data_IF_231423390196
#
_entry.id   IF_231423390196
#
_cell.length_a   1.000
_cell.length_b   1.000
_cell.length_c   1.000
_cell.angle_alpha   90.00
_cell.angle_beta   90.00
_cell.angle_gamma   90.00
#
_symmetry.space_group_name_H-M   'P 1'
#
loop_
_entity.id
_entity.type
_entity.pdbx_description
1 polymer ?
#
# COMPACT_ATOMS: atom_id res chain seq x y z
N UNK A 1 -0.63 -5.43 8.57
CA UNK A 1 -0.29 -4.56 6.75
C UNK A 1 -1.47 -5.43 5.73
N UNK A 2 -1.67 -4.93 5.02
CA UNK A 2 -2.64 -5.21 3.51
C UNK A 2 -2.13 -5.33 2.80
N UNK A 3 -2.25 -6.84 1.56
CA UNK A 3 -1.83 -6.69 0.46
C UNK A 3 -2.74 -7.52 -0.90
N UNK A 4 -1.98 -6.94 -1.96
CA UNK A 4 -3.06 -6.97 -2.69
C UNK A 4 -3.71 -8.87 -2.88
N UNK A 5 -4.41 -9.34 -2.75
CA UNK A 5 -5.18 -10.72 -2.96
C UNK A 5 -4.70 -10.86 -4.28
N UNK A 6 -4.56 -12.30 -5.12
CA UNK A 6 -4.31 -13.06 -6.21
C UNK A 6 -5.87 -12.31 -7.01
N UNK A 7 -6.53 -12.65 -6.63
CA UNK A 7 -7.62 -12.71 -7.10
C UNK A 7 -8.89 -11.39 -6.58
N UNK A 8 -8.86 -10.29 -7.10
CA UNK A 8 -9.77 -9.10 -6.99
C UNK A 8 -10.69 -9.62 -7.20
N UNK A 9 -12.26 -9.85 -6.92
CA UNK A 9 -13.72 -10.46 -7.02
C UNK A 9 -14.74 -8.91 -6.77
N UNK A 10 -14.43 -8.45 -6.12
CA UNK A 10 -15.19 -7.23 -5.32
C UNK A 10 -14.45 -5.95 -4.77
N UNK A 11 -15.13 -4.89 -5.17
CA UNK A 11 -14.30 -3.74 -4.31
C UNK A 11 -14.97 -2.86 -3.31
N UNK A 12 -14.30 -2.56 -2.57
CA UNK A 12 -15.66 -1.43 -1.52
C UNK A 12 -15.57 -0.07 -2.57
N UNK A 13 -16.36 0.77 -2.30
CA UNK A 13 -16.50 2.40 -3.10
C UNK A 13 -15.46 3.08 -3.11
N UNK A 14 -14.45 2.79 -2.05
CA UNK A 14 -13.44 3.70 -1.72
C UNK A 14 -12.27 2.82 -2.51
N UNK A 15 -12.39 1.79 -2.88
CA UNK A 15 -11.20 0.39 -3.45
C UNK A 15 -11.07 0.89 -5.05
N UNK A 16 -9.64 0.72 -5.56
CA UNK A 16 -9.42 0.86 -6.63
C UNK A 16 -8.88 0.03 -7.36
N UNK A 17 -9.10 -0.84 -8.59
CA UNK A 17 -8.35 -1.59 -9.22
C UNK A 17 -7.11 -1.52 -9.83
N UNK A 18 -5.86 -1.32 -9.76
CA UNK A 18 -4.78 -1.17 -10.76
C UNK A 18 -4.12 -2.13 -11.50
N UNK A 19 -4.64 -2.03 -12.59
CA UNK A 19 -4.38 -2.92 -13.57
C UNK A 19 -3.20 -2.21 -14.98
N UNK A 20 -2.52 -3.33 -15.30
CA UNK A 20 -1.06 -3.25 -16.74
C UNK A 20 -2.94 -2.89 -18.19
N UNK A 21 -1.93 -1.59 -18.71
CA UNK A 21 -2.94 -1.37 -19.70
C UNK A 21 -1.89 -1.52 -21.40
N UNK A 22 -2.47 -0.74 -22.49
CA UNK A 22 -1.72 -0.58 -23.74
C UNK A 22 -2.00 0.65 -24.09
N UNK A 23 -1.11 1.44 -24.85
CA UNK A 23 -1.59 2.10 -25.10
C UNK A 23 -2.18 3.17 -25.71
N UNK A 24 -3.09 1.74 -27.11
CA UNK A 24 -4.39 1.60 -27.61
C UNK A 24 -5.73 1.90 -26.77
N UNK A 25 -5.50 1.29 -25.28
CA UNK A 25 -6.87 1.40 -24.03
C UNK A 25 -6.94 -0.01 -24.64
N UNK A 26 -6.82 -1.06 -24.96
CA UNK A 26 -7.35 -2.45 -25.42
C UNK A 26 -7.19 -3.23 -24.35
N UNK A 27 -8.97 -3.66 -23.72
CA UNK A 27 -9.14 -4.08 -21.73
C UNK A 27 -9.36 -5.68 -22.62
N UNK A 28 -8.71 -6.15 -23.53
CA UNK A 28 -9.81 -7.46 -24.04
C UNK A 28 -8.87 -9.01 -23.18
N UNK A 29 -7.92 -8.71 -22.58
CA UNK A 29 -7.29 -9.83 -22.09
C UNK A 29 -6.54 -9.77 -20.34
N UNK A 30 -6.37 -10.57 -19.74
CA UNK A 30 -5.83 -10.58 -18.23
C UNK A 30 -6.57 -9.67 -17.01
N UNK A 31 -5.94 -8.89 -16.29
CA UNK A 31 -6.62 -8.03 -15.15
C UNK A 31 -7.11 -6.62 -16.09
N UNK A 32 -6.82 -6.59 -17.34
CA UNK A 32 -7.57 -5.23 -18.16
C UNK A 32 -8.78 -5.78 -18.28
N UNK A 33 -8.99 -6.88 -18.62
CA UNK A 33 -10.35 -7.33 -19.41
C UNK A 33 -11.06 -7.19 -17.81
N UNK A 34 -10.61 -8.06 -16.84
CA UNK A 34 -11.13 -8.02 -15.61
C UNK A 34 -11.36 -6.44 -14.98
N UNK A 35 -10.68 -5.61 -15.06
CA UNK A 35 -10.81 -4.02 -15.15
C UNK A 35 -12.22 -3.69 -16.08
N UNK A 36 -12.11 -4.30 -17.09
CA UNK A 36 -13.06 -3.45 -17.87
C UNK A 36 -14.48 -4.34 -17.27
N UNK A 37 -14.48 -5.33 -17.48
CA UNK A 37 -15.92 -6.30 -17.18
C UNK A 37 -16.33 -6.40 -15.63
N UNK A 38 -16.04 -5.79 -14.91
CA UNK A 38 -15.86 -5.65 -13.48
C UNK A 38 -16.25 -4.88 -12.90
N UNK A 39 -15.03 -3.62 -13.24
CA UNK A 39 -14.45 -1.92 -12.57
C UNK A 39 -14.25 -1.04 -13.17
N UNK A 40 -15.13 -1.18 -14.18
CA UNK A 40 -15.82 0.25 -15.28
C UNK A 40 -14.66 0.67 -15.93
N UNK A 41 -13.28 -0.58 -16.23
CA UNK A 41 -12.48 0.57 -17.34
C UNK A 41 -12.97 1.10 -18.86
N UNK A 42 -12.56 1.84 -19.31
CA UNK A 42 -13.01 2.17 -20.27
C UNK A 42 -12.14 1.78 -21.42
N UNK A 43 -12.36 1.61 -22.49
CA UNK A 43 -11.67 1.08 -23.59
C UNK A 43 -11.05 2.65 -24.64
N UNK A 44 -10.32 2.71 -25.04
CA UNK A 44 -9.59 3.54 -25.20
C UNK A 44 -8.78 4.71 -24.53
N UNK A 45 -8.93 4.46 -23.14
CA UNK A 45 -8.46 5.15 -22.31
C UNK A 45 -7.23 4.21 -21.47
N UNK A 46 -5.87 4.48 -22.34
CA UNK A 46 -4.76 3.46 -21.82
C UNK A 46 -3.62 3.86 -20.20
N UNK A 47 -4.57 5.05 -19.72
CA UNK A 47 -2.83 5.02 -18.30
C UNK A 47 -4.57 6.09 -17.40
N UNK A 48 -4.58 5.89 -16.51
CA UNK A 48 -5.02 7.16 -15.33
C UNK A 48 -6.48 6.17 -14.52
N UNK A 49 -7.38 7.29 -13.66
CA UNK A 49 -8.19 6.50 -13.31
C UNK A 49 -9.87 6.67 -14.61
N UNK A 50 -10.24 5.63 -14.07
CA UNK A 50 -11.55 5.48 -15.12
C UNK A 50 -12.43 4.31 -14.48
N UNK A 51 -13.38 4.66 -13.90
CA UNK A 51 -14.84 3.51 -13.01
C UNK A 51 -14.25 3.45 -11.94
N UNK A 52 -14.03 2.08 -11.36
CA UNK A 52 -13.20 2.20 -10.19
C UNK A 52 -12.12 1.49 -10.26
N UNK A 53 -11.31 1.69 -11.82
CA UNK A 53 -10.14 0.94 -11.94
C UNK A 53 -8.90 2.40 -12.18
N UNK A 54 -7.96 1.79 -12.51
CA UNK A 54 -6.37 2.82 -12.34
C UNK A 54 -5.45 2.02 -13.77
N UNK A 55 -5.69 2.40 -14.60
CA UNK A 55 -4.23 1.83 -15.75
C UNK A 55 -3.29 2.59 -15.88
N UNK A 56 -2.29 1.36 -15.91
CA UNK A 56 -0.94 1.87 -16.03
C UNK A 56 -0.24 1.13 -17.21
N UNK A 57 0.22 2.07 -18.20
CA UNK A 57 0.58 1.30 -19.59
C UNK A 57 2.19 0.70 -19.49
N UNK A 58 2.15 -0.62 -20.18
CA UNK A 58 2.74 -1.39 -19.86
C UNK A 58 3.67 -1.93 -21.47
N UNK A 59 2.21 -1.44 -22.32
CA UNK A 59 3.20 -2.06 -24.01
C UNK A 59 2.31 -0.62 -24.42
N UNK A 60 3.41 0.01 -25.77
CA UNK A 60 3.00 1.34 -26.65
C UNK A 60 1.68 0.80 -27.33
N UNK A 61 1.90 1.13 -28.56
CA UNK A 61 0.49 1.21 -29.48
C UNK A 61 0.96 0.02 -30.50
N UNK A 62 1.72 -0.39 -30.80
CA UNK A 62 2.19 -1.61 -31.26
C UNK A 62 2.47 -2.89 -30.98
N UNK A 63 2.14 -2.59 -29.51
CA UNK A 63 2.26 -4.13 -28.61
C UNK A 63 3.15 -4.31 -28.29
N UNK A 64 4.83 -3.50 -28.34
CA UNK A 64 5.38 -3.79 -27.99
C UNK A 64 5.85 -3.30 -26.45
N UNK A 65 6.99 -3.97 -25.67
CA UNK A 65 7.00 -3.64 -23.97
C UNK A 65 7.49 -1.92 -24.40
N UNK A 66 6.90 -1.02 -23.43
CA UNK A 66 7.54 -0.27 -22.98
C UNK A 66 8.93 -0.20 -22.27
N UNK A 67 9.69 1.07 -21.93
CA UNK A 67 10.62 0.46 -20.95
C UNK A 67 10.55 0.65 -19.56
N UNK A 68 10.99 0.49 -18.70
CA UNK A 68 11.44 -0.07 -17.53
C UNK A 68 10.84 1.32 -17.01
N UNK A 69 11.38 2.21 -17.20
CA UNK A 69 12.04 4.35 -17.10
C UNK A 69 10.73 4.56 -17.57
N UNK A 70 9.59 4.48 -18.47
CA UNK A 70 8.49 4.89 -18.80
C UNK A 70 7.00 4.13 -18.14
N UNK A 71 7.42 2.97 -17.63
CA UNK A 71 6.33 2.29 -16.58
C UNK A 71 6.80 3.03 -15.32
N UNK A 72 7.90 3.37 -14.46
CA UNK A 72 8.06 3.63 -13.79
C UNK A 72 7.54 5.48 -13.45
N UNK A 73 7.48 6.14 -14.27
CA UNK A 73 6.84 7.55 -14.60
C UNK A 73 5.43 6.92 -14.02
N UNK A 74 4.93 6.59 -14.22
CA UNK A 74 3.02 5.64 -14.84
C UNK A 74 3.16 5.31 -13.06
N UNK A 75 4.12 5.05 -12.46
CA UNK A 75 3.94 4.40 -11.17
C UNK A 75 3.77 5.77 -10.30
N UNK A 76 4.80 6.60 -10.69
CA UNK A 76 5.02 7.89 -9.54
C UNK A 76 3.63 8.78 -9.99
N UNK A 77 2.80 9.10 -11.08
CA UNK A 77 1.57 9.42 -11.43
C UNK A 77 0.44 8.50 -10.40
N UNK A 78 0.51 7.51 -10.36
CA UNK A 78 -0.21 6.77 -9.18
C UNK A 78 -0.22 7.36 -7.85
N UNK A 79 1.32 7.43 -7.71
CA UNK A 79 1.63 7.60 -6.05
C UNK A 79 1.41 8.76 -5.95
N UNK A 80 1.50 10.23 -6.58
CA UNK A 80 1.17 10.89 -6.87
C UNK A 80 -0.64 11.39 -6.72
N UNK A 81 -1.15 10.93 -7.26
CA UNK A 81 -2.72 10.61 -7.38
C UNK A 81 -3.20 10.03 -5.96
N UNK A 82 -2.83 9.03 -5.34
CA UNK A 82 -2.98 8.64 -4.67
C UNK A 82 -2.80 9.46 -3.52
N UNK A 83 -1.40 9.76 -3.00
CA UNK A 83 -1.49 10.92 -1.86
C UNK A 83 -2.34 12.28 -1.86
N UNK A 84 -2.95 12.38 -3.08
CA UNK A 84 -3.59 13.27 -3.55
C UNK A 84 -5.81 12.67 -3.01
N UNK A 85 -5.47 11.54 -3.03
CA UNK A 85 -6.84 10.78 -2.97
C UNK A 85 -7.03 10.11 -1.79
N UNK A 86 -6.24 10.60 -0.75
CA UNK A 86 -6.07 9.60 0.32
C UNK A 86 -7.35 8.37 1.13
N UNK A 87 -8.60 9.14 0.89
CA UNK A 87 -9.84 8.68 1.11
C UNK A 87 -10.02 6.83 0.53
N UNK A 88 -9.04 6.68 -0.71
CA UNK A 88 -9.00 5.78 -1.84
C UNK A 88 -7.79 5.12 -1.67
N UNK A 89 -8.22 3.37 -1.76
CA UNK A 89 -7.20 2.75 -2.02
C UNK A 89 -6.92 2.24 -2.76
N UNK A 90 -5.65 1.74 -3.58
CA UNK A 90 -5.73 1.23 -4.72
C UNK A 90 -4.76 -0.05 -4.47
N UNK A 91 -5.52 -1.10 -5.09
CA UNK A 91 -4.79 -2.52 -5.28
C UNK A 91 -4.28 -2.69 -6.70
N UNK A 92 -2.97 -2.79 -6.21
CA UNK A 92 -1.95 -2.98 -7.43
C UNK A 92 -1.89 -4.73 -7.52
N UNK A 93 -2.39 -5.05 -9.04
CA UNK A 93 -2.19 -6.22 -9.28
C UNK A 93 -0.66 -6.68 -9.68
N UNK A 94 -0.72 -7.86 -10.53
CA UNK A 94 1.22 -8.18 -10.89
C UNK A 94 0.86 -7.68 -12.32
N UNK A 95 1.18 -5.96 -12.59
CA UNK A 95 1.10 -4.88 -13.29
C UNK A 95 1.98 -5.59 -14.47
N UNK A 96 1.88 -6.00 -16.01
CA UNK A 96 3.17 -6.26 -16.95
C UNK A 96 3.68 -7.63 -16.87
N UNK A 97 3.27 -8.52 -16.34
CA UNK A 97 4.07 -9.48 -15.82
C UNK A 97 2.24 -10.55 -16.51
N UNK A 98 1.84 -10.44 -17.15
CA UNK A 98 0.52 -11.93 -17.84
C UNK A 98 0.97 -11.27 -19.37
N UNK A 99 -0.15 -10.87 -20.14
CA UNK A 99 0.29 -10.86 -21.32
C UNK A 99 1.53 -9.60 -21.84
N UNK A 100 2.18 -8.49 -20.97
CA UNK A 100 3.15 -7.89 -21.93
C UNK A 100 4.51 -8.25 -21.62
N UNK A 101 4.54 -9.66 -20.50
CA UNK A 101 5.46 -10.99 -20.21
C UNK A 101 6.86 -10.10 -19.65
N UNK A 102 6.72 -8.76 -18.70
CA UNK A 102 7.72 -8.94 -17.83
C UNK A 102 8.01 -9.88 -17.00
N UNK A 103 9.51 -9.67 -16.52
CA UNK A 103 9.68 -10.68 -15.40
C UNK A 103 9.74 -9.88 -14.46
N UNK A 104 8.69 -10.31 -13.49
CA UNK A 104 8.56 -10.55 -11.78
C UNK A 104 9.00 -9.19 -11.31
N UNK A 105 10.40 -9.27 -11.05
CA UNK A 105 11.35 -8.73 -10.45
C UNK A 105 11.46 -7.68 -10.96
N UNK A 106 11.66 -7.11 -12.42
CA UNK A 106 11.60 -5.99 -13.57
C UNK A 106 10.89 -5.25 -12.60
N UNK A 107 9.58 -5.65 -12.89
CA UNK A 107 8.40 -4.65 -12.33
C UNK A 107 8.11 -4.16 -10.75
N UNK A 108 8.73 -5.77 -9.90
CA UNK A 108 8.72 -5.54 -8.43
C UNK A 108 9.98 -4.56 -7.88
N UNK A 109 10.87 -4.27 -9.12
CA UNK A 109 12.22 -3.40 -8.43
C UNK A 109 11.84 -2.04 -8.23
N UNK A 110 10.67 -1.80 -9.73
CA UNK A 110 10.29 -0.60 -9.60
C UNK A 110 9.63 0.35 -8.34
N UNK A 111 8.70 -0.88 -7.95
CA UNK A 111 7.69 -0.69 -6.84
C UNK A 111 8.67 -0.64 -5.45
N UNK A 112 9.46 -1.26 -5.39
CA UNK A 112 10.73 -1.35 -4.25
C UNK A 112 12.13 -0.19 -4.31
N UNK A 113 11.84 0.77 -5.25
CA UNK A 113 12.81 1.55 -5.08
C UNK A 113 12.22 3.01 -4.77
N UNK A 114 10.97 2.66 -4.19
CA UNK A 114 10.55 3.88 -4.23
C UNK A 114 9.35 3.83 -2.74
N UNK A 115 9.35 4.94 -2.16
CA UNK A 115 8.26 5.02 -1.00
C UNK A 115 7.05 5.13 -1.25
N UNK A 116 6.31 3.80 -1.30
CA UNK A 116 5.04 3.48 -1.39
C UNK A 116 3.69 4.71 -0.25
N UNK A 117 2.86 5.40 -1.12
CA UNK A 117 1.95 5.67 -0.32
C UNK A 117 1.07 4.73 0.74
N UNK A 118 0.53 4.93 1.74
CA UNK A 118 0.05 4.27 2.69
C UNK A 118 -1.11 3.67 2.03
N UNK A 119 -2.22 3.78 1.25
CA UNK A 119 -3.16 4.26 0.60
C UNK A 119 -2.99 2.86 -0.92
N UNK A 120 -1.68 2.58 -0.99
CA UNK A 120 -1.45 1.71 -2.63
C UNK A 120 -1.27 0.60 -1.95
N UNK A 121 -1.97 -0.62 -2.02
CA UNK A 121 -1.22 -1.83 -2.11
C UNK A 121 -1.26 -2.43 -2.56
N UNK A 122 0.14 -3.14 -2.63
CA UNK A 122 1.00 -3.66 -3.58
C UNK A 122 0.79 -5.42 -3.69
N UNK A 123 1.11 -6.38 -4.57
CA UNK A 123 1.01 -7.47 -4.30
C UNK A 123 2.39 -7.95 -3.46
N UNK A 124 2.13 -9.46 -3.20
CA UNK A 124 3.17 -9.78 -1.86
C UNK A 124 4.97 -9.78 -2.43
N UNK A 125 4.76 -10.01 -3.53
CA UNK A 125 6.31 -10.56 -4.63
C UNK A 125 6.53 -9.00 -5.16
N UNK A 126 5.62 -7.55 -5.12
CA UNK A 126 6.47 -6.28 -5.02
C UNK A 126 6.79 -5.68 -3.89
N UNK A 127 6.63 -6.54 -2.73
CA UNK A 127 7.09 -5.45 -1.29
C UNK A 127 8.56 -5.81 -1.25
N UNK A 128 8.86 -4.68 -0.42
CA UNK A 128 10.12 -4.11 0.27
C UNK A 128 9.50 -3.66 1.21
N UNK A 129 9.19 -4.58 2.57
CA UNK A 129 8.99 -4.21 4.11
C UNK A 129 10.08 -3.19 4.45
N UNK A 130 9.93 -1.82 5.31
CA UNK A 130 10.77 -1.12 5.78
C UNK A 130 10.05 -1.37 7.13
N UNK A 131 10.77 -1.71 7.83
CA UNK A 131 10.65 -1.35 9.64
C UNK A 131 11.77 -1.49 10.71
N UNK A 132 11.22 -2.30 11.55
CA UNK A 132 12.25 -1.46 12.82
C UNK A 132 12.67 -2.98 13.83
N UNK A 133 13.98 -3.19 14.11
CA UNK A 133 13.86 -4.02 14.70
C UNK A 133 14.92 -3.63 15.70
N UNK A 134 13.90 -4.40 17.00
CA UNK A 134 15.37 -4.17 18.54
C UNK A 134 16.01 -5.78 18.34
N UNK A 135 16.95 -5.54 19.19
CA UNK A 135 18.15 -6.70 19.75
C UNK A 135 18.55 -6.41 20.93
N UNK A 136 19.14 -7.66 21.22
CA UNK A 136 19.96 -7.50 22.69
C UNK A 136 20.96 -6.99 22.15
N UNK A 137 21.71 -6.24 23.39
CA UNK A 137 23.07 -5.55 23.20
C UNK A 137 24.21 -6.03 22.24
N UNK A 138 24.23 -5.45 21.13
CA UNK A 138 25.86 -5.90 20.33
C UNK A 138 24.46 -6.61 18.99
N UNK A 139 23.56 -5.90 18.49
CA UNK A 139 23.03 -6.37 17.49
C UNK A 139 22.71 -8.48 17.34
N UNK A 140 21.97 -8.65 18.57
CA UNK A 140 21.94 -10.22 18.90
C UNK A 140 20.62 -10.10 19.23
N UNK A 141 20.02 -11.57 18.26
CA UNK A 141 18.68 -11.66 18.21
C UNK A 141 18.92 -13.43 18.90
N UNK A 142 17.89 -13.76 20.18
CA UNK A 142 18.50 -15.14 20.48
C UNK A 142 19.88 -15.56 20.58
N UNK A 143 20.12 -16.84 19.87
CA UNK A 143 21.88 -17.39 19.43
C UNK A 143 22.11 -17.09 18.00
N UNK A 144 21.33 -15.96 17.40
CA UNK A 144 21.65 -15.55 15.89
C UNK A 144 22.37 -13.72 16.37
N UNK A 145 23.77 -13.74 15.53
CA UNK A 145 24.69 -12.93 15.64
C UNK A 145 24.07 -11.90 13.97
N UNK A 146 23.56 -10.43 14.39
CA UNK A 146 23.85 -9.70 13.08
C UNK A 146 24.73 -8.53 13.04
N UNK A 147 24.54 -8.26 12.00
CA UNK A 147 25.60 -7.42 11.86
C UNK A 147 24.44 -5.81 10.86
N UNK A 148 24.75 -4.83 11.22
CA UNK A 148 24.96 -3.53 10.56
C UNK A 148 24.91 -3.76 8.55
N UNK A 149 24.22 -3.77 7.68
CA UNK A 149 24.48 -3.43 6.44
C UNK A 149 24.63 -4.75 5.56
N UNK A 150 24.38 -5.85 6.69
CA UNK A 150 23.88 -7.18 6.06
C UNK A 150 22.81 -7.77 5.68
N UNK A 151 22.55 -8.75 4.90
CA UNK A 151 21.99 -9.56 4.69
C UNK A 151 21.04 -10.88 4.87
N UNK A 152 20.16 -11.20 5.44
CA UNK A 152 20.20 -12.89 6.33
C UNK A 152 19.07 -13.30 5.16
N UNK A 153 19.60 -14.22 4.84
CA UNK A 153 18.06 -15.77 4.53
C UNK A 153 18.23 -16.66 5.23
N UNK A 154 16.72 -17.06 5.78
CA UNK A 154 15.87 -17.87 6.22
C UNK A 154 15.05 -19.26 5.42
N UNK A 155 15.72 -20.44 5.28
CA UNK A 155 15.30 -21.34 4.75
C UNK A 155 14.51 -22.50 5.34
N UNK A 156 13.30 -22.47 4.61
CA UNK A 156 11.97 -22.93 5.78
C UNK A 156 10.93 -22.45 5.05
N UNK A 157 9.70 -22.64 6.17
CA UNK A 157 8.45 -21.78 6.20
C UNK A 157 8.70 -20.78 6.89
N UNK A 158 7.67 -19.88 6.12
CA UNK A 158 8.08 -18.39 7.37
C UNK A 158 6.85 -18.45 7.56
N UNK A 159 6.40 -18.25 9.45
CA UNK A 159 5.45 -18.09 10.04
C UNK A 159 5.38 -16.96 10.96
N UNK A 160 4.71 -16.00 11.00
CA UNK A 160 4.15 -15.32 12.32
C UNK A 160 4.61 -15.51 13.81
N UNK A 161 5.58 -15.28 14.52
CA UNK A 161 5.96 -15.84 16.02
C UNK A 161 6.83 -16.76 16.26
N UNK A 162 7.30 -17.83 14.58
CA UNK A 162 7.53 -18.90 15.05
C UNK A 162 8.62 -19.23 14.48
N UNK A 163 9.09 -19.07 12.63
CA UNK A 163 9.88 -19.14 11.72
C UNK A 163 10.17 -17.72 11.10
N UNK A 164 11.43 -17.78 10.66
CA UNK A 164 12.06 -16.68 9.43
C UNK A 164 12.42 -15.43 10.83
N UNK A 165 12.28 -14.16 9.73
CA UNK A 165 13.28 -12.99 10.41
C UNK A 165 12.10 -11.97 10.75
N UNK A 166 11.69 -11.71 11.86
CA UNK A 166 10.98 -11.12 12.59
C UNK A 166 11.41 -9.19 13.07
N UNK A 167 10.17 -8.48 12.83
CA UNK A 167 10.83 -7.28 12.82
C UNK A 167 9.28 -6.30 13.15
N UNK A 168 9.14 -4.77 13.64
CA UNK A 168 7.96 -4.56 13.52
C UNK A 168 7.72 -3.69 12.29
N UNK A 169 6.55 -3.39 11.59
CA UNK A 169 6.42 -2.20 10.64
C UNK A 169 5.82 -0.93 11.69
N UNK A 170 5.61 -0.68 12.43
CA UNK A 170 5.34 0.23 13.67
C UNK A 170 7.02 0.34 14.39
N UNK A 171 6.79 1.46 14.79
CA UNK A 171 8.84 1.66 15.52
C UNK A 171 8.17 1.16 16.91
N UNK A 172 7.49 1.78 17.40
CA UNK A 172 7.06 1.74 18.71
C UNK A 172 6.59 0.23 19.37
N UNK A 173 6.19 -0.34 18.46
CA UNK A 173 5.56 -1.37 18.76
C UNK A 173 6.90 -2.73 18.98
N UNK A 174 8.09 -2.26 18.63
CA UNK A 174 9.03 -2.92 18.91
C UNK A 174 9.37 -3.35 20.43
N UNK A 175 8.69 -2.26 21.49
CA UNK A 175 8.90 -1.95 23.02
C UNK A 175 8.09 -3.32 23.35
N UNK A 176 6.73 -3.79 22.75
CA UNK A 176 6.41 -4.57 23.70
C UNK A 176 7.32 -6.20 23.51
N UNK A 177 8.44 -6.24 22.65
CA UNK A 177 9.29 -7.16 22.62
C UNK A 177 10.02 -6.95 23.04
N UNK A 178 11.11 -5.95 22.60
CA UNK A 178 12.17 -5.67 23.42
C UNK A 178 12.44 -4.52 24.43
N UNK A 179 11.90 -4.34 25.64
CA UNK A 179 11.71 -3.34 26.96
C UNK A 179 13.17 -3.43 27.45
N UNK A 180 13.61 -1.80 27.47
CA UNK A 180 14.65 -1.44 28.21
C UNK A 180 15.44 -0.31 27.08
N UNK A 181 16.13 0.32 27.68
CA UNK A 181 17.16 1.38 26.82
C UNK A 181 18.64 0.49 26.69
N UNK A 182 18.74 -0.90 26.98
CA UNK A 182 20.00 -1.47 27.19
C UNK A 182 19.77 -2.33 25.45
N UNK A 183 19.13 -1.62 24.80
CA UNK A 183 18.76 -2.91 23.89
C UNK A 183 19.50 -1.82 22.48
N UNK A 184 19.62 -2.78 21.58
CA UNK A 184 20.03 -2.35 20.08
C UNK A 184 18.93 -2.05 19.26
N UNK A 185 18.75 -1.30 18.43
CA UNK A 185 17.05 -1.03 17.61
C UNK A 185 18.50 -0.54 15.91
N UNK A 186 17.36 -1.02 14.94
CA UNK A 186 18.14 -1.19 13.41
C UNK A 186 17.08 -0.83 12.63
N UNK A 187 17.23 0.20 11.95
CA UNK A 187 16.02 0.00 10.49
C UNK A 187 16.47 -1.12 9.77
N UNK A 188 15.14 -1.81 9.49
CA UNK A 188 15.65 -3.04 8.32
C UNK A 188 14.24 -2.69 7.26
N UNK A 189 15.00 -3.87 6.13
CA UNK A 189 14.41 -4.42 5.21
C UNK A 189 13.94 -5.43 4.93
N UNK A 190 12.41 -5.97 4.64
CA UNK A 190 12.13 -7.14 4.43
C UNK A 190 11.82 -7.65 3.53
N UNK A 191 11.95 -9.10 2.57
CA UNK A 191 11.55 -9.32 1.61
C UNK A 191 11.19 -10.91 1.15
N UNK A 192 10.83 -11.37 -0.16
CA UNK A 192 10.34 -12.91 -0.07
C UNK A 192 9.35 -13.63 0.53
N UNK A 193 9.37 -14.80 1.34
CA UNK A 193 8.35 -15.12 1.76
C UNK A 193 7.97 -14.67 2.86
N UNK A 194 6.62 -13.73 3.20
CA UNK A 194 5.90 -12.96 4.39
C UNK A 194 5.43 -13.38 4.81
N UNK A 195 5.06 -13.63 6.35
CA UNK A 195 3.92 -13.83 7.12
C UNK A 195 3.76 -12.77 8.33
N UNK A 196 2.28 -12.15 8.43
CA UNK A 196 1.74 -11.00 8.93
C UNK A 196 1.63 -11.59 10.37
N UNK A 197 1.33 -11.24 11.42
CA UNK A 197 0.87 -11.34 12.48
C UNK A 197 -0.41 -10.74 12.47
N UNK A 198 -1.92 -11.12 13.01
CA UNK A 198 -2.92 -10.70 13.15
C UNK A 198 -3.24 -9.73 14.32
N UNK A 199 -1.81 -9.83 15.10
CA UNK A 199 -2.55 -8.82 16.37
C UNK A 199 -1.71 -7.49 16.84
N UNK A 200 -0.74 -7.45 16.28
CA UNK A 200 0.55 -6.28 16.19
C UNK A 200 1.21 -6.08 14.67
N UNK A 201 2.00 -5.21 14.86
CA UNK A 201 2.71 -5.09 13.44
C UNK A 201 3.96 -5.81 13.22
N UNK A 202 3.72 -7.12 13.77
CA UNK A 202 5.24 -7.44 13.77
C UNK A 202 4.96 -8.23 12.15
N UNK A 203 5.94 -8.74 11.63
CA UNK A 203 5.87 -9.31 10.50
C UNK A 203 7.35 -10.57 10.65
N UNK A 204 7.13 -11.82 9.90
CA UNK A 204 8.04 -12.41 9.31
C UNK A 204 8.31 -13.09 8.42
N UNK A 205 9.88 -12.74 8.13
CA UNK A 205 10.03 -12.65 6.32
C UNK A 205 11.51 -13.37 6.04
N UNK A 206 11.44 -14.33 4.99
CA UNK A 206 12.36 -14.78 4.33
C UNK A 206 13.73 -14.44 4.90
N UNK A 207 13.58 -13.01 3.79
CA UNK A 207 14.76 -12.39 3.73
C UNK A 207 15.08 -11.08 4.17
N UNK A 208 16.04 -10.73 5.80
CA UNK A 208 16.28 -9.36 6.05
C UNK A 208 17.53 -8.73 5.82
N UNK A 209 17.32 -7.77 5.35
CA UNK A 209 18.47 -6.75 5.23
C UNK A 209 18.43 -6.06 6.95
N UNK A 210 19.51 -6.06 7.70
CA UNK A 210 19.96 -4.98 8.74
C UNK A 210 20.18 -3.73 8.04
N UNK A 211 19.72 -2.05 8.13
CA UNK A 211 20.04 -1.26 7.67
C UNK A 211 21.32 -0.61 8.40
N UNK A 212 20.91 0.40 8.73
CA UNK A 212 21.37 1.43 10.03
C UNK A 212 21.02 1.53 11.66
N UNK A 213 22.19 0.84 12.54
CA UNK A 213 21.96 0.88 13.78
C UNK A 213 21.97 2.26 13.83
N UNK A 214 20.63 2.13 15.24
CA UNK A 214 20.17 3.15 15.32
C UNK A 214 20.43 3.45 17.56
N UNK A 215 20.92 4.80 17.70
CA UNK A 215 20.70 4.92 19.32
C UNK A 215 19.27 4.92 19.65
N UNK A 216 18.91 5.04 21.20
CA UNK A 216 17.79 4.68 21.50
C UNK A 216 16.99 6.04 21.33
N UNK A 217 18.06 7.34 20.85
CA UNK A 217 17.61 8.49 21.04
C UNK A 217 17.28 8.75 19.35
N UNK A 218 17.91 8.53 18.93
CA UNK A 218 17.23 8.11 17.03
C UNK A 218 16.38 7.49 17.06
N UNK A 219 15.98 6.22 17.47
CA UNK A 219 14.83 5.71 17.38
C UNK A 219 13.53 5.71 17.66
N UNK A 220 13.63 6.76 19.04
CA UNK A 220 12.29 7.44 19.76
C UNK A 220 12.26 8.55 18.52
N UNK A 221 13.27 9.20 17.68
CA UNK A 221 13.17 10.10 16.71
C UNK A 221 12.32 10.16 15.54
N UNK A 222 12.74 8.84 15.19
CA UNK A 222 12.34 8.31 14.03
C UNK A 222 10.75 7.69 14.26
N UNK A 223 10.09 7.34 15.39
CA UNK A 223 9.11 6.56 15.69
C UNK A 223 8.27 7.63 15.89
N UNK A 224 8.55 9.14 16.12
CA UNK A 224 7.61 10.50 16.37
C UNK A 224 7.75 10.76 14.82
N UNK A 225 8.46 10.42 13.66
CA UNK A 225 8.43 10.96 12.64
C UNK A 225 7.24 10.07 11.67
N UNK A 226 7.54 9.05 12.01
CA UNK A 226 6.21 7.66 11.72
C UNK A 226 5.14 8.10 12.20
N UNK A 227 4.75 8.49 13.50
CA UNK A 227 3.22 8.91 13.76
C UNK A 227 2.85 9.87 13.47
N UNK A 228 3.91 11.03 13.13
CA UNK A 228 3.64 12.47 12.67
C UNK A 228 2.93 12.20 10.90
N UNK A 229 3.56 11.20 10.29
CA UNK A 229 3.45 10.65 9.15
C UNK A 229 1.82 9.92 8.35
N UNK A 230 1.70 9.01 9.85
CA UNK A 230 0.48 8.41 9.83
C UNK A 230 -0.77 9.13 10.03
N UNK A 231 -0.71 9.95 10.80
CA UNK A 231 -0.95 11.16 11.31
C UNK A 231 -2.11 12.00 10.76
N UNK A 232 -0.49 12.37 9.75
CA UNK A 232 -0.96 13.48 8.41
C UNK A 232 -2.19 12.62 7.64
N UNK A 233 -1.57 11.60 7.50
CA UNK A 233 -2.19 11.02 6.27
C UNK A 233 -3.56 10.55 6.79
N UNK A 234 -3.55 9.77 7.47
CA UNK A 234 -5.33 10.10 8.14
C UNK A 234 -6.04 11.08 8.54
N UNK A 235 -5.42 12.28 8.94
CA UNK A 235 -6.01 13.73 8.55
C UNK A 235 -6.58 14.15 7.03
N UNK A 236 -6.02 13.73 6.11
CA UNK A 236 -6.01 14.00 5.02
C UNK A 236 -7.74 12.88 4.21
N UNK A 237 -7.47 12.23 4.73
CA UNK A 237 -8.47 10.92 4.38
C UNK A 237 -9.91 11.35 4.99
N UNK A 238 -9.57 12.08 6.70
CA UNK A 238 -10.74 12.59 7.06
C UNK A 238 -11.50 13.80 6.53
N UNK A 239 -10.45 14.62 6.01
CA UNK A 239 -11.00 16.20 5.25
C UNK A 239 -11.71 15.64 3.75
N UNK A 240 -10.81 14.30 3.09
CA UNK A 240 -11.40 13.75 1.99
C UNK A 240 -13.32 13.57 2.07
N UNK A 241 -13.29 12.46 2.95
CA UNK A 241 -14.70 12.11 2.93
C UNK A 241 -15.74 13.61 3.98
N UNK A 242 -14.61 14.39 4.71
CA UNK A 242 -15.76 15.40 4.79
C UNK A 242 -15.88 16.15 3.80
N UNK A 243 -15.51 16.58 2.83
CA UNK A 243 -15.47 17.17 1.85
C UNK A 243 -16.82 16.95 1.02
N UNK A 244 -16.39 15.09 0.73
CA UNK A 244 -17.82 14.27 -0.08
C UNK A 244 -19.00 14.09 0.29
N UNK A 245 -18.98 14.30 1.83
CA UNK A 245 -20.09 14.76 2.55
C UNK A 245 -20.46 16.29 2.74
N UNK A 246 -20.04 16.96 2.49
CA UNK A 246 -20.64 18.15 2.06
C UNK A 246 -21.66 18.19 1.01
N UNK A 247 -21.60 18.04 0.10
CA UNK A 247 -22.25 17.93 -1.22
C UNK A 247 -23.70 16.69 -1.40
N UNK A 248 -23.59 16.45 -0.69
CA UNK A 248 -25.09 14.89 -0.61
C UNK A 248 -26.37 16.49 -0.41
N UNK A 249 -27.00 16.57 -1.44
CA UNK A 249 -28.03 17.66 -1.48
C UNK A 249 -29.29 16.28 -0.75
N UNK A 250 -29.24 16.24 0.44
CA UNK A 250 -30.03 15.06 0.94
C UNK A 250 -31.96 15.71 1.03
N UNK A 251 -32.53 15.02 -0.33
CA UNK A 251 -33.63 15.46 -0.15
C UNK A 251 -34.47 14.60 0.07
N UNK A 252 -35.34 15.33 1.39
CA UNK A 252 -35.73 14.45 2.45
C UNK A 252 -37.51 14.57 1.77
N UNK A 253 -38.00 13.30 1.33
CA UNK A 253 -39.21 13.77 1.29
C UNK A 253 -39.81 12.77 2.83
N UNK A 254 -40.03 13.40 3.66
CA UNK A 254 -40.52 13.08 5.23
C UNK A 254 -41.28 13.66 5.70
N UNK A 255 -43.17 13.14 6.41
CA UNK A 255 -43.69 14.02 6.83
C UNK A 255 -43.17 13.77 8.67
N UNK A 256 -43.68 14.98 9.08
CA UNK A 256 -44.14 15.29 10.70
C UNK A 256 -43.02 14.24 11.74
N UNK A 257 -42.01 13.98 11.70
CA UNK A 257 -40.53 13.69 12.22
C UNK A 257 -39.38 13.66 11.53
N UNK A 258 -38.90 14.44 10.56
CA UNK A 258 -37.67 14.40 10.16
C UNK A 258 -36.54 15.71 11.33
N UNK A 259 -35.50 15.22 11.13
CA UNK A 259 -34.93 16.02 11.40
C UNK A 259 -34.01 16.51 10.87
N UNK A 260 -33.10 17.59 10.39
CA UNK A 260 -32.43 18.03 9.52
C UNK A 260 -31.13 18.53 10.11
N UNK A 261 -29.80 17.94 9.65
CA UNK A 261 -28.48 18.64 9.90
C UNK A 261 -27.88 19.49 9.17
N UNK A 262 -28.59 19.54 7.97
CA UNK A 262 -28.00 20.53 6.95
C UNK A 262 -27.28 21.75 7.12
N UNK A 263 -26.34 22.55 6.69
CA UNK A 263 -25.78 24.02 6.29
C UNK A 263 -26.73 24.86 5.45
N UNK A 264 -26.50 25.98 5.20
CA UNK A 264 -27.25 26.88 4.86
C UNK A 264 -28.02 26.76 3.39
N UNK A 265 -28.47 26.04 2.83
CA UNK A 265 -29.07 25.46 1.70
C UNK A 265 -29.97 24.18 1.55
N UNK A 266 -30.03 23.65 2.84
CA UNK A 266 -31.23 22.71 2.99
C UNK A 266 -32.67 23.45 2.96
N UNK A 267 -33.51 22.62 1.99
CA UNK A 267 -34.71 23.53 1.43
C UNK A 267 -35.79 22.59 1.96
N UNK A 268 -36.80 23.16 2.41
CA UNK A 268 -37.93 22.47 2.85
C UNK A 268 -39.07 22.35 2.58
N UNK A 269 -39.52 21.48 1.69
CA UNK A 269 -41.00 21.62 0.24
C UNK A 269 -41.88 20.93 1.59
N UNK A 270 -42.70 21.28 2.77
CA UNK A 270 -44.03 20.76 3.33
C UNK A 270 -44.89 21.32 2.51
N UNK A 271 -46.00 19.90 2.10
CA UNK A 271 -47.12 20.79 1.61
C UNK A 271 -48.17 21.05 2.34
N UNK A 272 -48.65 21.70 2.69
CA UNK A 272 -49.67 22.51 3.87
C UNK A 272 -50.73 21.33 2.85
#
# INVERSE_FOLDING_TARGET
MKVTPQNIEELKPNEVFVFGSNMNGNHAGGAAKTAKEKFGAIDGQSEGMQGQSYAIPTLDKKMKKLSLEAISESVDKLYHFADDNADIYFYVTKIGCGIAGFKEDEIANIFKSKETPLNVILPVEFLLIKGFKGFDKGLKCRNFQYEENKEYKHYGPVEACRSGFHFCTEPFDVFNHYKGMDKDFSLVEGQGSISFDDSDSKVAVSNIKIKTKLSFLEFVKVGIEYTQKKVSFLRKQAEKNIEKNKNNSSVNSGLDYSVNSGLDHSVNSGLD
#
